data_IF_983078119417
#
_entry.id   IF_983078119417
#
_cell.length_a   1.000
_cell.length_b   1.000
_cell.length_c   1.000
_cell.angle_alpha   90.00
_cell.angle_beta   90.00
_cell.angle_gamma   90.00
#
_symmetry.space_group_name_H-M   'P 1'
#
loop_
_entity.id
_entity.type
_entity.pdbx_description
1 polymer ?
#
# COMPACT_ATOMS: atom_id res chain seq x y z
N UNK A 1 -16.12 2.54 2.25
CA UNK A 1 -15.17 1.50 2.79
C UNK A 1 -15.20 1.39 4.04
N UNK A 2 -15.25 -0.44 4.55
CA UNK A 2 -15.15 -0.41 5.73
C UNK A 2 -13.95 -1.21 6.48
N UNK A 3 -13.53 -0.24 6.69
CA UNK A 3 -12.55 -0.78 7.94
C UNK A 3 -12.01 -1.88 8.65
N UNK A 4 -11.40 -2.51 9.15
CA UNK A 4 -10.90 -3.81 9.94
C UNK A 4 -9.08 -3.69 10.26
N UNK A 5 -8.90 -4.75 11.13
CA UNK A 5 -7.77 -5.10 11.85
C UNK A 5 -7.37 -6.43 11.45
N UNK A 6 -6.18 -6.62 11.43
CA UNK A 6 -5.55 -7.98 11.00
C UNK A 6 -4.14 -8.39 11.11
N UNK A 7 -4.06 -9.52 11.89
CA UNK A 7 -2.34 -9.86 12.29
C UNK A 7 -1.63 -10.28 10.58
N UNK A 8 -0.90 -9.96 10.30
CA UNK A 8 -0.14 -9.65 9.30
C UNK A 8 1.49 -9.83 9.63
N UNK A 9 2.76 -10.55 9.08
CA UNK A 9 4.15 -9.96 9.54
C UNK A 9 4.40 -10.00 10.97
N UNK A 10 3.84 -11.11 11.82
CA UNK A 10 3.63 -9.86 13.36
C UNK A 10 3.67 -8.65 13.40
N UNK A 11 2.91 -8.05 12.92
CA UNK A 11 2.63 -6.59 13.21
C UNK A 11 0.62 -6.64 13.00
N UNK A 12 0.15 -5.96 13.68
CA UNK A 12 -1.26 -5.07 13.20
C UNK A 12 -1.18 -4.75 12.58
N UNK A 13 -2.12 -4.84 11.06
CA UNK A 13 -2.35 -4.40 10.04
C UNK A 13 -3.55 -3.20 9.76
N UNK A 14 -3.76 -2.05 9.15
CA UNK A 14 -5.32 -1.68 8.79
C UNK A 14 -5.67 -2.36 7.76
N UNK A 15 -6.76 -2.73 7.33
CA UNK A 15 -7.47 -3.62 6.51
C UNK A 15 -8.84 -2.86 6.14
N UNK A 16 -9.16 -2.59 4.55
CA UNK A 16 -10.21 -2.24 4.42
C UNK A 16 -10.75 -3.39 3.11
N UNK A 17 -12.35 -3.13 3.38
CA UNK A 17 -13.15 -3.80 2.08
C UNK A 17 -13.61 -2.78 1.03
N UNK A 18 -13.16 -3.20 -0.14
CA UNK A 18 -13.45 -2.31 -1.01
C UNK A 18 -14.24 -3.49 -2.34
N UNK A 19 -15.06 -3.03 -2.76
CA UNK A 19 -15.33 -3.86 -4.40
C UNK A 19 -15.54 -5.62 -4.18
N UNK A 20 -15.91 -5.88 -2.70
CA UNK A 20 -15.87 -7.11 -2.51
C UNK A 20 -14.42 -8.08 -2.20
N UNK A 21 -13.19 -6.56 -2.60
CA UNK A 21 -11.85 -7.35 -2.07
C UNK A 21 -11.27 -6.84 -1.09
N UNK A 22 -10.32 -7.45 -0.61
CA UNK A 22 -10.16 -6.73 0.88
C UNK A 22 -8.14 -6.05 0.61
N UNK A 23 -8.14 -5.09 0.77
CA UNK A 23 -7.17 -4.41 0.99
C UNK A 23 -6.28 -4.45 2.41
N UNK A 24 -4.91 -4.02 2.30
CA UNK A 24 -4.24 -3.63 3.49
C UNK A 24 -3.09 -2.59 3.46
N UNK A 25 -2.97 -1.81 4.19
CA UNK A 25 -2.33 -0.18 3.84
C UNK A 25 -1.28 -0.78 4.45
N UNK A 26 -0.52 0.00 2.52
CA UNK A 26 0.77 -0.19 2.28
C UNK A 26 1.93 1.10 3.04
N UNK A 27 1.13 2.22 2.26
CA UNK A 27 1.97 3.67 2.91
C UNK A 27 1.22 4.11 3.39
N UNK A 28 0.87 5.23 4.23
CA UNK A 28 0.20 6.73 4.59
C UNK A 28 1.28 7.82 4.52
N UNK A 29 0.83 8.65 4.14
CA UNK A 29 1.61 10.05 3.95
C UNK A 29 1.04 11.40 4.19
N UNK A 30 1.64 12.35 4.39
CA UNK A 30 0.79 13.37 4.31
C UNK A 30 -0.13 13.92 3.11
N UNK A 31 -0.92 14.65 2.99
CA UNK A 31 -1.78 15.20 1.70
C UNK A 31 -0.38 15.80 0.69
N UNK A 32 0.04 16.33 1.19
CA UNK A 32 1.10 17.26 0.22
C UNK A 32 1.97 16.10 -0.67
N UNK A 33 1.98 15.06 -0.07
CA UNK A 33 2.77 14.02 -1.42
C UNK A 33 1.73 13.21 -2.03
N UNK A 34 0.33 13.59 -1.89
CA UNK A 34 -0.93 13.07 -3.02
C UNK A 34 -0.36 12.73 -4.63
N UNK A 35 -0.25 13.54 -4.83
CA UNK A 35 0.97 13.64 -6.42
C UNK A 35 2.11 12.31 -6.44
N UNK A 36 2.46 12.68 -5.82
CA UNK A 36 3.77 11.20 -5.62
C UNK A 36 3.20 9.87 -5.61
N UNK A 37 2.19 9.95 -4.38
CA UNK A 37 1.47 8.74 -3.48
C UNK A 37 0.50 7.61 -4.93
N UNK A 38 0.05 9.08 -5.72
CA UNK A 38 -0.62 8.22 -6.64
C UNK A 38 0.62 8.09 -8.40
N UNK A 39 1.17 8.94 -8.47
CA UNK A 39 2.14 8.02 -9.73
C UNK A 39 2.57 6.90 -9.35
N UNK A 40 3.02 6.67 -8.00
CA UNK A 40 3.66 5.22 -7.20
C UNK A 40 2.74 4.32 -7.83
N UNK A 41 1.07 4.76 -7.17
CA UNK A 41 0.31 3.77 -8.13
C UNK A 41 0.03 3.33 -8.86
N UNK A 42 0.44 4.33 -10.07
CA UNK A 42 -0.05 3.99 -11.27
C UNK A 42 1.44 3.11 -11.76
N UNK A 43 2.35 3.43 -11.13
CA UNK A 43 3.98 2.20 -11.36
C UNK A 43 3.24 1.27 -11.12
N UNK A 44 2.70 0.61 -9.73
CA UNK A 44 2.23 -0.56 -9.71
C UNK A 44 1.43 -1.06 -10.32
N UNK A 45 0.54 -0.88 -10.63
CA UNK A 45 -0.66 -0.91 -11.91
C UNK A 45 -0.04 -1.46 -12.91
N UNK A 46 1.09 -0.53 -13.37
CA UNK A 46 0.97 -1.20 -14.68
C UNK A 46 2.06 -1.93 -14.59
N UNK A 47 3.05 -2.59 -13.30
CA UNK A 47 3.30 -3.71 -12.45
C UNK A 47 2.08 -5.17 -12.58
N UNK A 48 1.17 -4.38 -12.49
CA UNK A 48 -0.23 -5.94 -12.33
C UNK A 48 -0.25 -5.62 -10.59
N UNK A 49 -0.17 -5.06 -10.25
CA UNK A 49 -0.55 -4.78 -8.76
C UNK A 49 -2.12 -4.37 -9.14
N UNK A 50 -2.64 -4.97 -8.07
CA UNK A 50 -4.32 -4.25 -7.62
C UNK A 50 -3.96 -3.34 -6.44
N UNK A 51 -3.75 -1.94 -6.40
CA UNK A 51 -3.35 -0.41 -5.42
C UNK A 51 -4.44 0.27 -5.68
N UNK A 52 -4.68 0.74 -4.84
CA UNK A 52 -5.64 2.10 -4.99
C UNK A 52 -5.58 3.16 -4.00
N UNK A 53 -5.45 4.12 -4.07
CA UNK A 53 -5.05 5.78 -3.51
C UNK A 53 -6.49 6.17 -2.92
N UNK A 54 -6.37 6.31 -1.26
CA UNK A 54 -7.13 7.33 -0.73
C UNK A 54 -6.61 8.42 -0.36
N UNK A 55 -7.51 9.63 0.18
CA UNK A 55 -7.06 10.69 0.58
C UNK A 55 -8.29 10.84 1.61
N UNK A 56 -7.79 11.95 2.53
CA UNK A 56 -8.57 12.50 3.62
C UNK A 56 -8.23 13.88 3.50
N UNK A 57 -7.91 14.99 4.25
CA UNK A 57 -7.83 16.09 4.47
C UNK A 57 -6.56 16.66 4.50
N UNK A 58 -5.67 15.35 5.29
CA UNK A 58 -4.78 15.69 6.20
C UNK A 58 -3.67 14.67 5.45
N UNK A 59 -3.93 13.93 4.94
CA UNK A 59 -3.26 12.67 4.60
C UNK A 59 -3.77 12.01 3.60
N UNK A 60 -2.95 11.06 3.17
CA UNK A 60 -3.26 10.00 1.70
C UNK A 60 -2.78 8.53 1.94
N UNK A 61 -3.08 7.32 1.49
CA UNK A 61 -2.94 6.50 1.83
C UNK A 61 -2.86 4.98 0.77
N UNK A 62 -1.58 4.48 0.73
CA UNK A 62 -1.96 3.57 -0.67
C UNK A 62 -2.67 2.42 -0.28
N UNK A 63 -3.03 1.73 -0.79
CA UNK A 63 -3.76 0.54 -0.40
C UNK A 63 -3.92 -0.29 -1.08
N UNK A 64 -2.99 -1.89 -0.90
CA UNK A 64 -2.81 -2.99 -1.88
C UNK A 64 -3.57 -4.34 -1.73
N UNK A 65 -4.05 -5.05 -2.50
CA UNK A 65 -5.06 -5.99 -2.52
C UNK A 65 -4.49 -7.43 -1.73
N UNK A 66 -4.78 -8.19 -0.88
CA UNK A 66 -4.34 -8.68 0.08
C UNK A 66 -4.14 -10.05 -0.59
N UNK A 67 -4.78 -10.30 -1.79
CA UNK A 67 -4.95 -11.65 -2.74
C UNK A 67 -3.50 -11.61 -3.56
N UNK A 68 -2.85 -10.77 -3.61
CA UNK A 68 -1.73 -9.84 -4.25
C UNK A 68 -0.20 -10.30 -4.03
N UNK A 69 -0.32 -10.76 -2.50
CA UNK A 69 1.11 -11.31 -1.78
C UNK A 69 1.80 -12.19 -2.39
N UNK A 70 2.02 -12.78 -3.72
CA UNK A 70 2.79 -13.39 -4.29
C UNK A 70 3.47 -12.52 -5.33
N UNK A 71 2.82 -11.14 -5.95
CA UNK A 71 3.58 -10.28 -6.81
C UNK A 71 4.22 -9.55 -5.60
N UNK A 72 3.71 -8.70 -4.40
CA UNK A 72 5.08 -8.22 -3.48
C UNK A 72 5.43 -9.01 -3.15
N UNK A 73 5.45 -10.34 -2.38
CA UNK A 73 6.81 -11.21 -2.06
C UNK A 73 7.55 -11.77 -3.05
N UNK A 74 7.32 -11.78 -4.27
CA UNK A 74 8.41 -11.67 -5.47
C UNK A 74 9.07 -10.18 -5.74
N UNK A 75 8.40 -9.22 -5.76
CA UNK A 75 9.30 -8.15 -5.72
C UNK A 75 10.01 -7.58 -4.48
N UNK A 76 9.71 -8.43 -3.29
CA UNK A 76 10.35 -8.27 -2.16
C UNK A 76 11.35 -9.14 -1.76
N UNK A 77 11.11 -10.40 -2.34
CA UNK A 77 12.41 -11.27 -1.89
C UNK A 77 13.41 -11.46 -2.37
N UNK A 78 13.84 -10.90 -4.23
CA UNK A 78 14.58 -10.33 -4.78
C UNK A 78 15.55 -9.50 -4.31
N UNK A 79 15.04 -8.25 -4.27
CA UNK A 79 15.81 -7.16 -3.76
C UNK A 79 14.58 -6.00 -2.74
N UNK A 80 15.85 -6.14 -1.78
CA UNK A 80 15.53 -4.97 -0.59
C UNK A 80 14.65 -5.71 0.14
N UNK A 81 14.97 -5.01 1.87
CA UNK A 81 14.38 -5.29 3.12
C UNK A 81 13.47 -4.25 2.86
N UNK A 82 11.96 -4.10 2.59
CA UNK A 82 11.05 -3.13 3.18
C UNK A 82 11.63 -2.08 3.56
N UNK A 83 11.79 -1.04 2.92
CA UNK A 83 12.32 0.65 3.36
C UNK A 83 11.23 0.95 4.51
N UNK A 84 11.27 0.66 5.60
CA UNK A 84 10.79 1.28 6.72
C UNK A 84 11.16 3.09 5.83
N UNK A 85 10.21 4.03 6.14
CA UNK A 85 9.54 5.22 5.31
C UNK A 85 11.41 5.88 5.37
N UNK A 86 12.37 5.84 5.84
CA UNK A 86 13.50 6.30 5.95
C UNK A 86 14.42 6.58 4.12
N UNK A 87 14.07 5.05 3.14
CA UNK A 87 14.80 5.07 2.38
C UNK A 87 14.39 5.52 1.20
N UNK A 88 13.39 6.85 1.07
CA UNK A 88 13.44 7.53 -0.16
C UNK A 88 12.85 8.71 -0.07
N UNK A 89 14.53 9.36 0.26
CA UNK A 89 15.10 11.05 0.54
C UNK A 89 16.31 11.12 0.18
N UNK A 90 16.75 10.25 -0.46
CA UNK A 90 17.88 10.67 -1.58
C UNK A 90 17.47 10.43 -2.89
#
# INVERSE_FOLDING_TARGET
MQPFKFWFNDSLQDGVHFQNELYYRLRQTPITERSRLYHLACKLVQHGADVFVTASDDECSLWANLRNQKIFASSVSDKLSLPTAEGLMG
#
